data_IF_829812349119
#
_entry.id   IF_829812349119
#
_cell.length_a   1.000
_cell.length_b   1.000
_cell.length_c   1.000
_cell.angle_alpha   90.00
_cell.angle_beta   90.00
_cell.angle_gamma   90.00
#
_symmetry.space_group_name_H-M   'P 1'
#
loop_
_entity.id
_entity.type
_entity.pdbx_description
1 polymer ?
#
# COMPACT_ATOMS: atom_id res chain seq x y z
N UNK A 1 1.11 13.86 13.20
CA UNK A 1 1.65 12.42 11.83
C UNK A 1 1.17 11.24 11.95
N UNK A 2 -0.10 11.14 11.37
CA UNK A 2 -0.48 9.85 11.21
C UNK A 2 0.21 8.59 10.11
N UNK A 3 0.67 7.98 10.20
CA UNK A 3 1.29 6.80 9.37
C UNK A 3 0.03 5.94 8.88
N UNK A 4 0.03 5.63 7.59
CA UNK A 4 -0.90 4.80 6.49
C UNK A 4 0.02 3.75 5.81
N UNK A 5 -0.90 2.81 5.56
CA UNK A 5 -0.38 1.55 4.69
C UNK A 5 -1.49 1.68 3.24
N UNK A 6 -0.72 1.98 2.33
CA UNK A 6 -1.28 1.98 1.06
C UNK A 6 -0.40 1.22 0.20
N UNK A 7 -1.99 0.50 -0.43
CA UNK A 7 -1.61 -0.54 -1.22
C UNK A 7 -0.77 0.12 -2.85
N UNK A 8 0.28 -0.99 -3.73
CA UNK A 8 0.23 -1.20 -4.69
C UNK A 8 -0.97 -1.36 -5.63
N UNK A 9 -1.26 -0.59 -6.64
CA UNK A 9 -2.76 -0.59 -6.81
C UNK A 9 -2.48 -2.22 -7.96
N UNK A 10 -3.56 -2.93 -8.41
CA UNK A 10 -3.40 -4.20 -9.17
C UNK A 10 -3.42 -3.47 -10.69
N UNK A 11 -2.45 -4.26 -11.63
CA UNK A 11 -1.89 -3.22 -13.07
C UNK A 11 -0.76 -2.20 -12.72
N UNK A 12 -0.60 -1.41 -11.60
CA UNK A 12 0.10 -0.67 -11.22
C UNK A 12 1.72 -1.05 -11.21
N UNK A 13 2.82 -0.34 -11.37
CA UNK A 13 3.59 -0.70 -11.21
C UNK A 13 4.69 -0.53 -9.87
N UNK A 14 5.53 -0.42 -9.16
CA UNK A 14 5.81 -0.37 -7.66
C UNK A 14 6.31 1.40 -7.43
N UNK A 15 6.91 1.55 -9.12
CA UNK A 15 7.56 3.04 -9.64
C UNK A 15 6.34 4.00 -9.78
N UNK A 16 5.14 3.62 -10.27
CA UNK A 16 4.16 4.20 -10.36
C UNK A 16 3.45 4.75 -9.06
N UNK A 17 3.39 3.87 -8.40
CA UNK A 17 2.84 3.78 -7.24
C UNK A 17 3.30 4.39 -6.37
N UNK A 18 4.63 4.49 -6.54
CA UNK A 18 5.91 5.43 -5.56
C UNK A 18 5.90 7.51 -6.03
N UNK A 19 5.69 7.30 -7.27
CA UNK A 19 5.42 8.60 -8.03
C UNK A 19 3.97 9.04 -7.69
N UNK A 20 3.09 8.03 -7.56
CA UNK A 20 1.37 8.81 -7.29
C UNK A 20 1.62 9.21 -6.05
N UNK A 21 1.93 8.16 -5.11
CA UNK A 21 2.26 9.02 -3.50
C UNK A 21 2.99 9.95 -3.19
N UNK A 22 3.33 10.36 -3.69
CA UNK A 22 4.69 11.37 -3.26
C UNK A 22 3.95 12.71 -4.35
N UNK A 23 3.22 12.88 -5.25
CA UNK A 23 2.77 13.45 -5.78
C UNK A 23 1.49 13.95 -5.42
N UNK A 24 0.63 12.75 -4.67
CA UNK A 24 -0.35 13.07 -3.54
C UNK A 24 -0.17 13.98 -1.80
N UNK A 25 1.52 14.57 -1.88
CA UNK A 25 1.67 15.27 -0.78
C UNK A 25 2.03 13.87 0.70
N UNK A 26 2.02 12.37 0.14
CA UNK A 26 2.79 12.01 0.73
C UNK A 26 4.38 11.76 0.55
N UNK A 27 4.51 11.05 2.07
CA UNK A 27 5.81 10.90 2.04
C UNK A 27 6.29 9.28 2.45
N UNK A 28 6.44 8.65 1.46
CA UNK A 28 6.79 7.57 1.84
C UNK A 28 7.94 7.16 2.27
N UNK A 29 7.67 6.28 3.86
CA UNK A 29 9.06 5.94 4.85
C UNK A 29 8.89 4.40 4.99
N UNK A 30 8.49 3.83 4.29
CA UNK A 30 8.46 1.93 4.54
C UNK A 30 8.12 1.62 3.25
N UNK A 31 8.43 0.08 3.28
CA UNK A 31 7.88 -1.03 2.55
C UNK A 31 7.61 -2.21 3.15
N UNK A 32 6.53 -2.43 2.67
CA UNK A 32 6.29 -4.36 3.42
C UNK A 32 5.63 -4.86 2.52
N UNK A 33 5.60 -6.75 2.38
CA UNK A 33 4.46 -7.21 1.59
C UNK A 33 4.20 -8.06 2.38
N UNK A 34 3.10 -8.50 2.12
CA UNK A 34 1.39 -8.76 3.12
C UNK A 34 0.65 -9.79 2.33
N UNK A 35 0.77 -11.18 2.65
CA UNK A 35 0.03 -12.23 2.17
C UNK A 35 -1.44 -11.68 2.13
N UNK A 36 -2.04 -11.64 0.76
CA UNK A 36 -3.40 -11.84 0.67
C UNK A 36 -4.20 -13.12 0.59
N UNK A 37 -5.40 -13.32 1.32
CA UNK A 37 -6.09 -14.56 1.10
C UNK A 37 -7.26 -14.19 0.68
N UNK A 38 -7.75 -15.29 0.05
CA UNK A 38 -9.09 -15.71 -0.53
C UNK A 38 -10.06 -16.37 0.38
N UNK A 39 -11.10 -16.75 0.62
CA UNK A 39 -11.78 -17.49 1.07
C UNK A 39 -12.71 -18.50 -0.14
N UNK A 40 -12.01 -19.88 0.14
CA UNK A 40 -12.34 -21.10 -0.97
C UNK A 40 -13.48 -21.86 0.02
N UNK A 41 -14.08 -22.20 -0.13
CA UNK A 41 -15.15 -23.69 0.63
C UNK A 41 -15.31 -23.35 2.04
N UNK A 42 -15.13 -21.60 2.35
CA UNK A 42 -15.34 -21.08 3.90
C UNK A 42 -13.50 -21.66 4.36
N UNK A 43 -12.69 -21.76 3.69
CA UNK A 43 -11.19 -21.68 4.24
C UNK A 43 -10.05 -20.92 3.40
N UNK A 44 -9.69 -19.65 4.23
CA UNK A 44 -8.24 -19.23 3.55
C UNK A 44 -7.18 -19.93 2.99
N UNK A 45 -7.39 -19.65 1.73
CA UNK A 45 -6.27 -19.86 0.48
C UNK A 45 -5.52 -18.92 0.29
N UNK A 46 -3.77 -19.19 0.19
CA UNK A 46 -3.06 -17.79 -0.31
C UNK A 46 -3.31 -17.57 -1.82
N UNK A 47 -4.19 -16.14 -2.01
CA UNK A 47 -3.98 -15.67 -3.25
C UNK A 47 -2.74 -14.97 -3.80
N UNK A 48 -2.31 -14.44 -2.98
CA UNK A 48 -0.84 -13.65 -4.21
C UNK A 48 -0.51 -12.70 -2.71
N UNK A 49 0.74 -12.18 -2.83
CA UNK A 49 1.61 -11.10 -1.98
C UNK A 49 1.26 -9.70 -2.71
N UNK A 50 0.64 -8.61 -1.73
CA UNK A 50 0.20 -7.42 -2.07
C UNK A 50 1.31 -6.64 -1.37
N UNK A 51 2.34 -5.68 -2.28
CA UNK A 51 3.36 -4.57 -1.34
C UNK A 51 2.46 -3.63 -1.41
N UNK A 52 2.54 -3.34 0.09
CA UNK A 52 2.56 -1.70 0.54
C UNK A 52 3.45 -0.90 1.03
N UNK A 53 3.57 0.49 1.18
CA UNK A 53 4.19 1.61 1.35
C UNK A 53 3.51 2.09 2.31
N UNK A 54 4.56 2.67 3.57
CA UNK A 54 4.00 3.16 4.63
C UNK A 54 4.26 4.23 4.29
N UNK A 55 3.08 5.33 4.19
CA UNK A 55 3.42 6.72 3.98
C UNK A 55 2.87 7.82 5.62
N UNK A 56 3.39 9.15 5.71
CA UNK A 56 3.23 9.87 6.13
C UNK A 56 2.40 11.14 5.58
N UNK A 57 2.10 11.62 5.76
CA UNK A 57 1.15 13.09 5.16
C UNK A 57 1.94 14.05 5.55
N UNK A 58 2.33 14.66 4.42
CA UNK A 58 3.16 16.01 4.97
C UNK A 58 2.16 17.37 5.00
N UNK A 59 0.89 17.26 4.66
CA UNK A 59 0.33 18.59 5.34
C UNK A 59 -0.72 17.97 5.55
N UNK A 60 -0.44 18.12 6.92
CA UNK A 60 -2.31 18.39 8.31
C UNK A 60 -2.64 19.74 7.78
N UNK A 61 -3.55 19.84 7.00
CA UNK A 61 -4.47 20.60 7.28
C UNK A 61 -4.97 20.48 8.19
N UNK A 62 -5.12 21.59 9.18
CA UNK A 62 -5.49 22.03 10.71
C UNK A 62 -6.74 21.67 10.95
#
# INVERSE_FOLDING_TARGET
MKKQWLAVEAGETIGEAYERLQNSGFQIVGRREVPVFEEVDGQPVPLRQQIEFCVIRLKDEQ
#
